data_IF_975622618841
#
_entry.id   IF_975622618841
#
_cell.length_a   1.000
_cell.length_b   1.000
_cell.length_c   1.000
_cell.angle_alpha   90.00
_cell.angle_beta   90.00
_cell.angle_gamma   90.00
#
_symmetry.space_group_name_H-M   'P 1'
#
loop_
_entity.id
_entity.type
_entity.pdbx_description
1 polymer ?
#
# COMPACT_ATOMS: atom_id res chain seq x y z
N UNK A 1 4.62 -32.34 4.93
CA UNK A 1 5.51 -31.44 4.75
C UNK A 1 5.04 -30.59 5.97
N UNK A 2 6.08 -30.51 6.93
CA UNK A 2 6.34 -29.75 8.44
C UNK A 2 6.79 -28.33 8.12
N UNK A 3 5.50 -27.47 8.10
CA UNK A 3 5.63 -26.17 7.35
C UNK A 3 6.45 -25.50 8.55
N UNK A 4 7.55 -24.81 8.43
CA UNK A 4 9.05 -24.29 8.86
C UNK A 4 8.03 -22.96 9.67
N UNK A 5 8.04 -22.37 10.93
CA UNK A 5 7.19 -21.26 11.45
C UNK A 5 8.12 -19.77 10.87
N UNK A 6 7.74 -19.20 10.51
CA UNK A 6 7.84 -17.58 9.54
C UNK A 6 7.36 -16.41 10.54
N UNK A 7 8.51 -15.87 11.11
CA UNK A 7 8.37 -14.76 11.54
C UNK A 7 7.97 -13.64 11.00
N UNK A 8 7.28 -12.82 10.95
CA UNK A 8 6.97 -11.46 10.02
C UNK A 8 6.80 -10.29 10.99
N UNK A 9 7.15 -9.02 10.50
CA UNK A 9 6.83 -8.23 11.35
C UNK A 9 5.64 -7.05 11.19
N UNK A 10 4.26 -7.19 11.56
CA UNK A 10 2.87 -6.51 10.72
C UNK A 10 2.79 -5.39 11.56
N UNK A 11 2.17 -3.85 11.12
CA UNK A 11 1.71 -3.14 12.38
C UNK A 11 2.90 -2.82 13.26
N UNK A 12 3.98 -3.00 13.79
CA UNK A 12 4.89 -2.91 14.87
C UNK A 12 4.59 -4.07 15.62
N UNK A 13 3.79 -4.98 14.74
CA UNK A 13 3.63 -6.67 16.23
C UNK A 13 4.53 -7.54 15.31
N UNK A 14 4.91 -8.47 16.01
CA UNK A 14 6.00 -9.79 15.53
C UNK A 14 4.89 -10.84 15.75
N UNK A 15 4.96 -11.49 14.04
CA UNK A 15 3.86 -12.77 14.76
C UNK A 15 4.31 -14.07 13.94
N UNK A 16 4.67 -15.04 14.58
CA UNK A 16 4.76 -16.30 13.85
C UNK A 16 4.23 -16.95 13.41
N UNK A 17 4.05 -17.30 11.98
CA UNK A 17 3.33 -18.15 11.13
C UNK A 17 3.39 -19.42 10.59
N UNK A 18 2.90 -20.29 10.59
CA UNK A 18 2.80 -21.98 10.05
C UNK A 18 2.55 -21.96 8.49
N UNK A 19 3.01 -21.58 7.67
CA UNK A 19 2.44 -22.03 6.48
C UNK A 19 3.70 -22.35 5.24
N UNK A 20 3.27 -23.05 3.80
CA UNK A 20 4.00 -22.79 2.75
C UNK A 20 4.66 -21.23 3.03
N UNK A 21 5.78 -21.29 2.45
CA UNK A 21 6.93 -20.60 2.51
C UNK A 21 6.78 -19.69 1.01
N UNK A 22 5.61 -20.02 0.12
CA UNK A 22 5.23 -19.28 -0.92
C UNK A 22 4.16 -18.72 -0.91
N UNK A 23 3.07 -18.91 0.18
CA UNK A 23 1.85 -18.34 0.57
C UNK A 23 1.65 -17.11 0.42
N UNK A 24 1.39 -16.21 -0.53
CA UNK A 24 0.79 -15.02 -0.88
C UNK A 24 0.73 -14.47 0.54
N UNK A 25 1.34 -13.17 1.02
CA UNK A 25 1.56 -11.99 2.10
C UNK A 25 -0.38 -11.68 2.34
N UNK A 26 -1.25 -11.65 1.28
CA UNK A 26 -2.32 -11.26 1.31
C UNK A 26 -3.31 -12.34 1.86
N UNK A 27 -2.79 -13.13 2.13
CA UNK A 27 -3.71 -14.24 2.59
C UNK A 27 -3.41 -14.60 4.43
N UNK A 28 -2.27 -14.50 4.65
CA UNK A 28 -1.97 -13.77 6.07
C UNK A 28 -2.22 -12.99 6.91
N UNK A 29 -2.39 -11.99 6.25
CA UNK A 29 -2.93 -11.11 6.31
C UNK A 29 -4.25 -10.91 6.96
N UNK A 30 -4.52 -11.59 6.18
CA UNK A 30 -6.44 -11.80 6.30
C UNK A 30 -6.90 -12.30 7.24
N UNK A 31 -6.65 -14.28 6.68
CA UNK A 31 -6.82 -15.19 7.34
C UNK A 31 -6.43 -15.74 8.65
N UNK A 32 -4.55 -15.28 8.55
CA UNK A 32 -4.45 -15.62 10.16
C UNK A 32 -4.33 -14.66 10.91
N UNK A 33 -4.13 -12.85 10.38
CA UNK A 33 -4.17 -11.70 10.96
C UNK A 33 -5.31 -11.03 11.14
N UNK A 34 -6.13 -11.53 10.66
CA UNK A 34 -7.62 -11.03 10.51
C UNK A 34 -8.03 -9.93 10.30
N UNK A 35 -6.66 -9.38 9.25
CA UNK A 35 -6.78 -7.68 9.10
C UNK A 35 -7.54 -7.69 7.64
N UNK A 36 -8.88 -6.73 8.09
CA UNK A 36 -9.37 -5.97 6.87
C UNK A 36 -9.05 -5.41 5.85
N UNK A 37 -8.34 -4.60 5.70
CA UNK A 37 -7.73 -2.99 5.01
C UNK A 37 -7.13 -4.31 3.57
N UNK A 38 -5.80 -4.79 3.52
CA UNK A 38 -5.73 -5.19 2.62
C UNK A 38 -7.02 -6.27 1.92
N UNK A 39 -7.55 -5.66 0.40
CA UNK A 39 -8.78 -6.36 0.20
C UNK A 39 -8.07 -7.98 -1.23
N UNK A 40 -8.48 -8.64 -1.24
CA UNK A 40 -8.56 -9.87 -2.29
C UNK A 40 -9.62 -9.12 -3.67
N UNK A 41 -8.74 -8.76 -4.58
CA UNK A 41 -9.81 -8.82 -6.35
C UNK A 41 -9.07 -9.19 -6.79
N UNK A 42 -8.10 -8.70 -8.42
CA UNK A 42 -7.43 -9.77 -8.74
C UNK A 42 -6.65 -10.85 -8.84
N UNK A 43 -6.06 -10.94 -7.43
CA UNK A 43 -5.04 -11.97 -7.08
C UNK A 43 -3.85 -12.01 -8.14
N UNK A 44 -3.70 -11.05 -9.14
CA UNK A 44 -2.41 -10.90 -10.21
C UNK A 44 -1.74 -9.63 -10.20
N UNK A 45 -1.74 -8.64 -9.04
CA UNK A 45 -1.04 -7.89 -8.87
C UNK A 45 -1.49 -6.53 -9.70
N UNK A 46 -2.16 -6.70 -10.28
CA UNK A 46 -3.07 -5.48 -11.08
C UNK A 46 -4.08 -4.41 -10.45
N UNK A 47 -5.12 -4.79 -9.92
CA UNK A 47 -6.16 -3.83 -9.33
C UNK A 47 -5.85 -2.75 -8.52
N UNK A 48 -4.64 -3.13 -7.20
CA UNK A 48 -4.23 -2.66 -6.47
C UNK A 48 -5.08 -2.60 -5.19
N UNK A 49 -6.48 -3.57 -4.85
CA UNK A 49 -7.02 -3.51 -3.53
C UNK A 49 -6.46 -4.08 -2.51
N UNK A 50 -5.33 -4.97 -2.84
CA UNK A 50 -4.22 -5.40 -1.66
C UNK A 50 -3.48 -4.63 -1.43
N UNK A 51 -2.86 -3.28 -1.93
CA UNK A 51 -1.72 -2.81 -1.63
C UNK A 51 -2.05 -2.46 0.24
N UNK A 52 -0.30 -2.79 0.35
CA UNK A 52 0.01 -2.89 1.66
C UNK A 52 1.33 -2.07 1.48
N UNK A 53 1.87 -1.21 2.81
CA UNK A 53 3.41 -0.57 2.55
C UNK A 53 4.13 -2.12 2.98
N UNK A 54 5.62 -2.25 2.42
CA UNK A 54 6.72 -3.18 2.44
C UNK A 54 7.99 -1.68 2.93
N UNK A 55 8.59 -1.36 4.06
CA UNK A 55 9.08 -0.49 4.34
C UNK A 55 8.74 0.96 3.94
N UNK A 56 8.14 1.52 3.85
CA UNK A 56 6.80 2.51 3.52
C UNK A 56 6.76 2.53 1.88
N UNK A 57 6.77 1.42 1.05
CA UNK A 57 6.54 1.57 -0.07
C UNK A 57 5.68 0.31 -0.37
N UNK A 58 4.42 0.91 -1.71
CA UNK A 58 3.57 0.22 -1.55
C UNK A 58 3.35 -0.89 -2.41
N UNK A 59 2.97 -2.14 -1.84
CA UNK A 59 3.27 -3.30 -2.62
C UNK A 59 1.90 -4.20 -2.59
N UNK A 60 2.02 -4.76 -3.86
CA UNK A 60 0.44 -5.74 -4.16
C UNK A 60 0.84 -6.81 -3.37
N UNK A 61 0.54 -7.22 -2.00
CA UNK A 61 0.34 -8.48 -0.98
C UNK A 61 -0.44 -9.79 -1.90
N UNK A 62 -1.21 -10.01 -2.92
CA UNK A 62 -1.33 -11.13 -3.74
C UNK A 62 -0.52 -11.54 -4.42
N UNK A 63 0.76 -10.80 -4.45
CA UNK A 63 2.01 -11.72 -5.56
C UNK A 63 2.90 -11.87 -4.84
N UNK A 64 2.90 -11.22 -3.54
CA UNK A 64 4.09 -11.21 -2.79
C UNK A 64 4.30 -12.71 -1.66
N UNK A 65 4.95 -13.42 -1.63
CA UNK A 65 5.64 -14.75 -1.06
C UNK A 65 5.58 -13.72 0.48
N UNK A 66 5.25 -14.78 1.34
CA UNK A 66 4.82 -14.32 2.95
C UNK A 66 7.02 -14.63 3.31
N UNK A 67 7.68 -15.26 2.60
CA UNK A 67 9.04 -15.21 3.43
C UNK A 67 9.81 -13.89 2.52
N UNK A 68 9.01 -12.89 1.72
CA UNK A 68 9.71 -11.92 0.90
C UNK A 68 9.80 -10.98 2.14
N UNK A 69 8.85 -11.03 3.33
CA UNK A 69 9.22 -9.95 4.19
C UNK A 69 9.82 -10.22 5.71
N UNK A 70 10.03 -11.59 5.51
CA UNK A 70 11.03 -11.73 7.12
C UNK A 70 12.00 -10.71 7.36
N UNK A 71 12.50 -10.12 7.73
CA UNK A 71 13.02 -8.96 8.31
C UNK A 71 12.90 -7.59 7.21
N UNK A 72 11.67 -7.76 7.00
CA UNK A 72 10.80 -6.44 6.48
C UNK A 72 9.69 -5.67 7.49
N UNK A 73 9.43 -4.05 7.50
CA UNK A 73 7.80 -3.70 7.95
C UNK A 73 6.87 -3.69 7.18
N UNK A 74 5.93 -4.91 7.72
CA UNK A 74 4.83 -4.69 6.83
C UNK A 74 3.45 -3.54 7.51
N UNK A 75 3.34 -2.33 6.66
CA UNK A 75 1.92 -1.74 7.36
C UNK A 75 0.93 -2.14 6.39
N UNK A 76 -0.27 -2.30 7.16
CA UNK A 76 -1.63 -2.19 6.82
C UNK A 76 -2.25 -0.81 6.74
N UNK A 77 -3.53 -1.09 6.69
CA UNK A 77 -4.33 0.39 6.60
C UNK A 77 -4.68 0.72 7.98
N UNK A 78 -4.73 -0.59 8.73
CA UNK A 78 -4.64 -0.70 10.04
C UNK A 78 -3.75 -0.38 10.83
N UNK A 79 -2.93 -0.41 10.14
CA UNK A 79 -1.44 0.08 10.66
C UNK A 79 -0.93 1.65 10.97
N UNK A 80 -1.98 2.57 9.63
CA UNK A 80 -1.33 4.18 9.94
C UNK A 80 -2.11 4.76 10.71
N UNK A 81 -3.67 4.39 11.19
CA UNK A 81 -4.53 5.26 11.85
C UNK A 81 -5.57 4.54 12.29
N UNK A 82 -6.49 5.08 13.32
CA UNK A 82 -7.60 4.49 13.63
C UNK A 82 -9.06 5.79 13.60
N UNK A 83 -10.52 5.33 14.03
CA UNK A 83 -11.23 6.40 13.89
C UNK A 83 -11.23 7.71 14.90
N UNK A 84 -10.85 7.31 15.63
CA UNK A 84 -10.43 8.77 16.64
C UNK A 84 -9.39 9.13 16.66
N UNK A 85 -8.20 8.68 15.64
CA UNK A 85 -7.02 9.61 15.62
C UNK A 85 -6.47 8.56 13.86
N UNK A 86 -7.53 9.38 13.16
CA UNK A 86 -6.57 9.03 11.38
C UNK A 86 -5.43 9.64 11.15
N UNK A 87 -4.47 8.83 10.21
CA UNK A 87 -3.49 9.39 9.44
C UNK A 87 -4.17 10.39 8.69
N UNK A 88 -3.39 11.71 8.53
CA UNK A 88 -3.58 12.33 7.34
C UNK A 88 -3.61 12.46 6.02
N UNK A 89 -3.41 10.98 5.55
CA UNK A 89 -4.21 10.28 4.35
C UNK A 89 -5.15 10.01 4.53
N UNK A 90 -5.80 9.36 5.49
CA UNK A 90 -6.58 8.63 5.47
C UNK A 90 -7.67 9.71 5.74
N UNK A 91 -7.43 11.18 6.53
CA UNK A 91 -8.37 12.18 6.78
C UNK A 91 -8.75 13.02 5.93
N UNK A 92 -7.77 12.95 4.60
CA UNK A 92 -7.96 13.97 3.51
C UNK A 92 -9.13 13.00 2.30
N UNK A 93 -9.14 11.37 2.70
CA UNK A 93 -9.76 10.74 1.58
C UNK A 93 -11.58 10.82 2.03
N UNK A 94 -11.71 11.06 3.88
CA UNK A 94 -12.94 11.07 4.50
C UNK A 94 -13.11 12.72 3.86
N UNK A 95 -12.40 13.76 3.96
CA UNK A 95 -12.90 15.26 4.23
C UNK A 95 -13.21 15.55 2.30
N UNK A 96 -12.91 14.52 1.50
CA UNK A 96 -13.39 14.74 -0.27
C UNK A 96 -14.10 14.12 -0.22
N UNK A 97 -14.86 12.66 0.47
CA UNK A 97 -15.63 12.37 0.47
C UNK A 97 -15.13 11.01 -0.78
N UNK A 98 -14.44 10.69 -0.86
CA UNK A 98 -13.36 10.03 -1.92
C UNK A 98 -13.77 7.98 -2.22
N UNK A 99 -14.72 7.76 -1.58
CA UNK A 99 -15.83 6.41 -1.14
C UNK A 99 -16.70 6.63 -1.98
N UNK A 100 -17.27 5.52 -2.81
CA UNK A 100 -18.73 4.63 -2.27
C UNK A 100 -18.99 3.21 -2.09
N UNK A 101 -18.70 2.27 -2.08
CA UNK A 101 -18.34 1.02 -1.76
C UNK A 101 -17.32 1.03 -0.73
N UNK A 102 -16.11 1.45 -0.96
CA UNK A 102 -15.03 1.62 -0.27
C UNK A 102 -14.04 0.60 -0.35
N UNK A 103 -14.22 -0.21 -1.07
CA UNK A 103 -13.29 -1.19 -1.60
C UNK A 103 -12.52 -1.32 -2.32
N UNK A 104 -12.15 -0.21 -2.92
CA UNK A 104 -10.62 0.19 -3.81
C UNK A 104 -10.03 0.82 -2.73
N UNK A 105 -10.68 1.60 -1.51
CA UNK A 105 -9.48 2.23 -0.55
C UNK A 105 -8.49 2.10 -0.28
N UNK A 106 -8.46 0.97 0.58
CA UNK A 106 -7.29 0.63 0.99
C UNK A 106 -6.38 0.72 0.15
N UNK A 107 -6.34 0.34 -1.00
CA UNK A 107 -5.38 0.44 -2.27
C UNK A 107 -4.64 1.78 -2.49
N UNK A 108 -5.75 2.72 -2.93
CA UNK A 108 -5.89 4.15 -3.12
C UNK A 108 -4.85 5.35 -1.82
N UNK A 109 -5.37 4.94 -0.50
CA UNK A 109 -4.80 5.18 0.39
C UNK A 109 -3.12 5.03 0.60
N UNK A 110 -3.43 3.22 0.80
CA UNK A 110 -2.04 3.13 0.57
C UNK A 110 -1.02 3.33 -0.18
N UNK A 111 -1.18 3.59 -1.59
CA UNK A 111 -0.07 4.17 -2.75
C UNK A 111 -0.07 5.57 -2.53
N UNK A 112 -1.30 6.39 -2.23
CA UNK A 112 -0.78 7.63 -1.78
C UNK A 112 -0.23 8.06 -0.30
N UNK A 113 -0.22 7.42 1.01
CA UNK A 113 1.02 7.21 1.69
C UNK A 113 2.56 7.25 1.09
N UNK A 114 2.92 6.22 0.47
CA UNK A 114 3.71 5.46 -0.19
C UNK A 114 4.16 7.14 -0.99
N UNK A 115 3.53 7.56 -2.06
CA UNK A 115 3.85 8.81 -2.99
C UNK A 115 4.43 10.17 -1.83
N UNK A 116 3.40 9.82 -0.99
CA UNK A 116 3.68 11.09 0.16
C UNK A 116 4.84 11.05 0.75
N UNK A 117 5.64 9.57 1.14
CA UNK A 117 6.59 9.88 1.97
C UNK A 117 8.29 9.31 1.20
N UNK A 118 7.71 9.56 -0.06
CA UNK A 118 8.80 9.24 -1.31
C UNK A 118 9.31 10.42 -1.57
N UNK A 119 8.10 10.90 -2.50
CA UNK A 119 7.95 12.45 -3.14
C UNK A 119 6.37 13.51 -2.79
N UNK A 120 7.00 13.97 -1.85
CA UNK A 120 5.52 14.60 -1.07
C UNK A 120 5.54 15.94 -2.00
N UNK A 121 6.62 16.31 -2.91
CA UNK A 121 5.99 17.26 -3.81
C UNK A 121 5.47 17.10 -5.20
N UNK A 122 5.11 15.78 -4.88
CA UNK A 122 4.94 14.80 -6.64
C UNK A 122 2.70 15.73 -6.86
N UNK A 123 3.07 16.48 -8.31
CA UNK A 123 2.31 17.23 -8.85
C UNK A 123 0.87 15.97 -9.55
N UNK A 124 -0.02 16.78 -9.91
CA UNK A 124 -1.30 16.01 -10.97
C UNK A 124 -0.58 14.78 -11.10
N UNK A 125 -0.01 14.58 -11.67
CA UNK A 125 0.83 14.04 -12.87
C UNK A 125 1.21 12.55 -12.13
N UNK A 126 1.97 12.94 -11.41
CA UNK A 126 2.69 12.07 -10.61
C UNK A 126 1.53 10.89 -9.68
N UNK A 127 0.81 12.06 -9.06
CA UNK A 127 -0.32 11.40 -8.62
C UNK A 127 -1.72 10.32 -9.34
N UNK A 128 -1.22 10.91 -10.83
CA UNK A 128 -2.44 9.73 -11.48
C UNK A 128 -1.10 8.62 -12.51
N UNK A 129 0.09 8.68 -11.76
CA UNK A 129 0.91 7.94 -12.36
C UNK A 129 0.39 6.84 -11.51
N UNK A 130 1.23 7.43 -10.36
CA UNK A 130 1.15 6.11 -8.84
C UNK A 130 -0.20 5.71 -8.91
N UNK A 131 -1.40 6.09 -9.16
CA UNK A 131 -2.33 5.28 -8.93
C UNK A 131 -2.93 4.77 -10.22
N UNK A 132 -2.42 4.79 -11.30
CA UNK A 132 -3.09 4.13 -12.41
C UNK A 132 -3.08 2.56 -12.34
N UNK A 133 -2.69 1.76 -11.69
CA UNK A 133 -2.92 0.74 -10.95
C UNK A 133 -3.74 0.43 -9.72
N UNK A 134 -4.46 1.30 -9.69
CA UNK A 134 -5.88 1.31 -8.63
C UNK A 134 -7.15 1.41 -9.33
N UNK A 135 -7.98 0.17 -9.20
CA UNK A 135 -8.67 -0.01 -10.12
C UNK A 135 -10.29 0.27 -9.24
N UNK A 136 -10.95 1.67 -9.63
CA UNK A 136 -12.42 1.65 -8.50
C UNK A 136 -13.59 1.65 -9.61
N UNK A 137 -14.42 1.02 -9.40
CA UNK A 137 -15.84 0.66 -10.34
C UNK A 137 -16.58 1.11 -9.79
N UNK A 138 -16.90 2.09 -8.64
CA UNK A 138 -17.62 3.16 -8.39
C UNK A 138 -17.48 4.81 -9.29
N UNK A 139 -16.22 4.88 -9.70
CA UNK A 139 -15.99 6.49 -10.68
C UNK A 139 -15.64 7.34 -10.02
N UNK A 140 -15.35 7.15 -8.42
CA UNK A 140 -15.17 8.44 -7.34
C UNK A 140 -13.82 8.92 -7.81
N UNK A 141 -13.35 9.40 -9.20
CA UNK A 141 -11.61 9.39 -9.20
C UNK A 141 -11.02 10.87 -9.24
N UNK A 142 -12.33 11.65 -9.29
CA UNK A 142 -12.32 12.65 -9.27
C UNK A 142 -11.82 13.19 -7.79
N UNK A 143 -12.96 12.80 -6.79
CA UNK A 143 -12.97 12.82 -5.07
C UNK A 143 -11.79 12.25 -4.64
N UNK A 144 -11.08 10.85 -5.31
CA UNK A 144 -10.00 10.52 -4.98
C UNK A 144 -8.94 11.03 -5.50
N UNK A 145 -8.75 11.62 -6.41
CA UNK A 145 -7.93 12.38 -7.23
C UNK A 145 -7.63 14.00 -6.12
N UNK A 146 -8.75 14.62 -5.50
CA UNK A 146 -8.83 15.79 -4.50
C UNK A 146 -8.62 15.30 -3.47
N UNK A 147 -8.55 14.64 -2.89
CA UNK A 147 -8.13 13.63 -1.48
C UNK A 147 -6.45 13.57 -1.55
N UNK A 148 -6.01 12.73 -2.84
CA UNK A 148 -4.35 12.59 -3.06
C UNK A 148 -3.79 14.11 -2.74
N UNK A 149 -4.46 14.62 -3.94
CA UNK A 149 -3.93 16.31 -3.83
C UNK A 149 -3.57 16.91 -2.38
N UNK A 150 -4.91 16.86 -1.51
CA UNK A 150 -5.07 17.40 0.26
C UNK A 150 -3.28 16.21 0.44
N UNK A 151 -3.71 15.35 0.83
CA UNK A 151 -2.84 14.57 1.44
C UNK A 151 -1.74 14.79 1.50
N UNK A 152 -0.87 14.90 -0.05
CA UNK A 152 0.30 15.39 -0.10
C UNK A 152 0.74 17.27 0.66
N UNK A 153 -0.82 18.10 -0.07
CA UNK A 153 -0.35 18.92 0.87
C UNK A 153 -0.30 19.53 2.08
N UNK A 154 -0.82 18.54 2.97
CA UNK A 154 -1.25 18.28 4.25
C UNK A 154 0.41 17.82 4.45
N UNK A 155 1.01 17.03 4.24
CA UNK A 155 2.04 16.22 4.21
C UNK A 155 3.49 17.04 4.28
N UNK A 156 3.45 18.14 3.39
CA UNK A 156 4.44 18.98 3.12
C UNK A 156 4.13 19.93 3.88
N UNK A 157 3.43 20.06 4.89
CA UNK A 157 3.00 21.59 5.87
C UNK A 157 3.08 20.96 6.93
N UNK A 158 2.91 19.82 7.39
CA UNK A 158 2.95 19.07 8.63
C UNK A 158 4.52 18.27 8.53
N UNK A 159 5.52 17.58 9.28
CA UNK A 159 6.16 16.63 9.22
C UNK A 159 4.99 15.53 9.76
N UNK A 160 5.11 14.25 8.67
CA UNK A 160 4.32 13.11 9.10
C UNK A 160 4.89 12.38 10.21
N UNK A 161 3.69 12.21 11.50
CA UNK A 161 3.83 11.67 12.19
C UNK A 161 4.83 10.44 12.57
N UNK A 162 6.19 10.89 13.23
CA UNK A 162 7.44 9.79 12.82
C UNK A 162 7.46 8.18 13.53
N UNK A 163 6.42 7.47 12.83
CA UNK A 163 6.20 6.01 13.12
C UNK A 163 6.75 5.05 11.65
N UNK A 164 7.54 6.12 10.43
CA UNK A 164 7.88 5.72 9.56
C UNK A 164 9.23 6.47 9.39
N UNK A 165 9.95 6.77 9.99
CA UNK A 165 11.10 7.16 10.17
C UNK A 165 12.39 6.68 9.58
N UNK A 166 12.16 5.35 10.11
CA UNK A 166 13.22 4.18 9.76
C UNK A 166 13.34 3.46 8.37
N UNK A 167 12.03 4.46 7.63
CA UNK A 167 12.13 3.79 5.92
C UNK A 167 12.76 4.73 5.20
N UNK A 168 13.11 5.80 5.75
CA UNK A 168 14.46 6.81 5.16
C UNK A 168 15.89 6.58 4.87
N UNK A 169 16.12 5.59 5.76
CA UNK A 169 17.62 5.50 5.90
C UNK A 169 17.96 4.33 5.12
N UNK A 170 17.34 3.41 4.59
CA UNK A 170 17.56 2.46 3.73
C UNK A 170 17.82 2.42 2.41
N UNK A 171 19.23 2.70 1.92
CA UNK A 171 19.30 3.06 0.22
C UNK A 171 18.91 2.00 -0.49
N UNK A 172 17.42 1.84 -1.08
CA UNK A 172 17.44 0.84 -2.02
C UNK A 172 17.49 1.41 -3.54
N UNK A 173 18.30 1.24 -4.03
CA UNK A 173 18.19 1.13 -5.51
C UNK A 173 17.07 0.71 -6.36
N UNK A 174 16.35 0.97 -7.01
CA UNK A 174 15.36 0.19 -8.20
C UNK A 174 16.00 -0.40 -8.91
N UNK A 175 16.61 -1.77 -8.86
CA UNK A 175 17.06 -2.53 -10.34
C UNK A 175 15.61 -2.54 -11.38
N UNK A 176 16.12 -1.86 -12.30
CA UNK A 176 15.56 -1.55 -13.15
C UNK A 176 14.53 -2.70 -13.93
N UNK A 177 13.39 -2.60 -14.02
CA UNK A 177 12.54 -3.09 -15.12
C UNK A 177 12.77 -2.81 -16.44
N UNK A 178 13.29 -3.63 -17.29
CA UNK A 178 13.12 -3.43 -18.50
C UNK A 178 11.92 -3.38 -19.15
N UNK A 179 11.62 -2.27 -19.86
CA UNK A 179 10.69 -2.40 -20.77
C UNK A 179 10.95 -2.89 -21.95
N UNK A 180 10.10 -3.88 -22.12
CA UNK A 180 10.60 -4.64 -23.33
C UNK A 180 9.52 -3.89 -24.35
N UNK A 181 9.90 -3.00 -25.15
CA UNK A 181 8.98 -2.19 -26.46
C UNK A 181 8.99 -3.52 -27.40
N UNK A 182 8.45 -4.74 -27.09
CA UNK A 182 7.89 -5.01 -28.54
C UNK A 182 7.51 -4.51 -29.85
N UNK A 183 7.89 -4.75 -30.22
CA UNK A 183 7.56 -3.70 -32.06
C UNK A 183 6.72 -4.71 -32.74
N UNK A 184 5.71 -3.93 -32.64
CA UNK A 184 4.48 -5.05 -33.53
C UNK A 184 4.44 -3.77 -35.03
N UNK A 185 4.96 -5.00 -35.91
CA UNK A 185 4.76 -4.22 -37.38
C UNK A 185 3.93 -5.29 -37.35
N UNK A 186 2.68 -4.70 -38.79
CA UNK A 186 2.20 -5.05 -39.49
C UNK A 186 0.75 -5.35 -39.49
#
# INVERSE_FOLDING_TARGET
MSASPISIRVNDAQHTISCDPKTPLLYILRNDLALNGPKFGCGLGECGACAVLIDGRAVRSCVVPVTAVKNRSVTTLEGLGNSTSPHPVQQAFIDENAAQCGYCLNGMIMTVVSLALHQPDAGEAEIKNALAHNLCRCGTHKEILAAAKRALFLANSAALPGSLDSARESGFEPSHVKTDQGERNA
#
